data_IF_406107155195
#
_entry.id   IF_406107155195
#
_cell.length_a   1.000
_cell.length_b   1.000
_cell.length_c   1.000
_cell.angle_alpha   90.00
_cell.angle_beta   90.00
_cell.angle_gamma   90.00
#
_symmetry.space_group_name_H-M   'P 1'
#
loop_
_entity.id
_entity.type
_entity.pdbx_description
1 polymer ?
#
# COMPACT_ATOMS: atom_id res chain seq x y z
N UNK A 1 20.43 35.25 -29.18
CA UNK A 1 21.47 35.07 -28.19
C UNK A 1 20.79 33.75 -27.47
N UNK A 2 20.88 33.38 -28.06
CA UNK A 2 21.92 31.78 -27.98
C UNK A 2 22.53 31.94 -26.18
N UNK A 3 22.41 30.81 -25.47
CA UNK A 3 22.50 29.23 -25.43
C UNK A 3 22.19 28.71 -24.48
N UNK A 4 21.68 27.61 -24.40
CA UNK A 4 21.51 26.23 -23.52
C UNK A 4 21.05 26.23 -22.10
N UNK A 5 20.65 24.99 -21.54
CA UNK A 5 20.33 23.64 -21.78
C UNK A 5 18.72 23.20 -21.06
N UNK A 6 17.89 21.56 -21.42
CA UNK A 6 18.17 20.65 -21.42
C UNK A 6 16.82 20.22 -21.29
N UNK A 7 15.63 20.19 -21.67
CA UNK A 7 14.40 19.13 -20.95
C UNK A 7 14.19 18.37 -21.84
N UNK A 8 14.81 17.44 -22.28
CA UNK A 8 14.39 15.94 -22.53
C UNK A 8 13.14 15.58 -22.18
N UNK A 9 12.30 15.90 -23.26
CA UNK A 9 10.88 15.12 -23.18
C UNK A 9 10.66 13.57 -22.96
N UNK A 10 10.46 13.18 -22.12
CA UNK A 10 10.42 11.33 -22.50
C UNK A 10 8.64 11.07 -22.59
N UNK A 11 8.95 10.73 -24.07
CA UNK A 11 8.04 9.93 -25.15
C UNK A 11 6.87 9.29 -24.38
N UNK A 12 5.44 9.67 -24.29
CA UNK A 12 4.52 8.31 -24.72
C UNK A 12 4.88 7.62 -25.72
N UNK A 13 5.29 6.49 -25.58
CA UNK A 13 5.48 5.62 -26.75
C UNK A 13 5.27 4.03 -25.90
N UNK A 14 4.12 3.25 -26.34
CA UNK A 14 3.27 2.12 -26.34
C UNK A 14 1.85 1.54 -27.47
N UNK A 15 3.03 1.79 -28.35
CA UNK A 15 2.41 0.93 -29.28
C UNK A 15 2.12 -0.25 -28.86
N UNK A 16 0.35 -0.67 -29.10
CA UNK A 16 0.31 -2.15 -29.03
C UNK A 16 -0.52 -2.51 -30.17
N UNK A 17 -0.06 -3.09 -31.24
CA UNK A 17 -0.69 -4.08 -32.11
C UNK A 17 -2.19 -4.17 -32.41
N UNK A 18 -2.95 -4.51 -32.66
CA UNK A 18 -4.04 -5.18 -32.76
C UNK A 18 -3.93 -6.13 -34.01
N UNK A 19 -3.76 -7.27 -33.52
CA UNK A 19 -3.82 -8.45 -34.69
C UNK A 19 -5.09 -9.17 -34.02
N UNK A 20 -5.59 -8.61 -34.43
CA UNK A 20 -7.19 -9.73 -35.21
C UNK A 20 -6.84 -11.67 -34.91
N UNK A 21 -7.06 -11.77 -33.40
CA UNK A 21 -6.92 -13.54 -33.32
C UNK A 21 -8.73 -13.45 -32.83
N UNK A 22 -9.36 -14.00 -33.85
CA UNK A 22 -11.03 -14.31 -34.25
C UNK A 22 -10.49 -15.96 -33.06
N UNK A 23 -11.50 -16.26 -32.40
CA UNK A 23 -12.19 -17.54 -32.02
C UNK A 23 -11.84 -17.86 -30.42
N UNK A 24 -12.67 -17.85 -29.80
CA UNK A 24 -13.85 -17.73 -29.20
C UNK A 24 -13.30 -18.98 -27.76
N UNK A 25 -13.43 -18.81 -26.45
CA UNK A 25 -13.87 -19.40 -25.34
C UNK A 25 -14.32 -18.91 -24.07
N UNK A 26 -15.54 -18.62 -24.14
CA UNK A 26 -16.37 -17.50 -23.51
C UNK A 26 -16.15 -18.51 -21.91
N UNK A 27 -14.73 -18.35 -21.14
CA UNK A 27 -15.02 -19.06 -20.05
C UNK A 27 -14.32 -18.01 -18.87
N UNK A 28 -14.99 -18.04 -17.86
CA UNK A 28 -14.16 -16.59 -16.69
C UNK A 28 -13.21 -17.75 -16.04
N UNK A 29 -12.28 -18.31 -16.37
CA UNK A 29 -11.67 -19.28 -15.75
C UNK A 29 -11.59 -18.69 -13.95
N UNK A 30 -11.93 -19.03 -13.64
CA UNK A 30 -11.41 -18.82 -12.19
C UNK A 30 -9.69 -18.51 -11.68
N UNK A 31 -9.56 -17.32 -12.28
CA UNK A 31 -7.91 -17.48 -11.46
C UNK A 31 -7.26 -18.32 -10.11
N UNK A 32 -6.75 -19.10 -10.77
CA UNK A 32 -5.77 -20.10 -9.34
C UNK A 32 -5.53 -19.23 -8.50
N UNK A 33 -6.42 -19.35 -7.32
CA UNK A 33 -5.98 -18.85 -6.18
C UNK A 33 -4.80 -18.75 -6.08
N UNK A 34 -3.51 -17.69 -5.84
CA UNK A 34 -1.90 -17.82 -5.37
C UNK A 34 -2.01 -17.65 -4.43
N UNK A 35 -0.76 -19.06 -3.33
CA UNK A 35 -0.78 -19.13 -2.23
C UNK A 35 -0.27 -17.67 -1.39
N UNK A 36 -0.41 -17.61 -0.26
CA UNK A 36 0.64 -16.15 0.33
C UNK A 36 1.76 -16.98 0.47
N UNK A 37 2.95 -16.30 -0.30
CA UNK A 37 4.29 -17.29 -0.03
C UNK A 37 4.61 -16.96 1.51
N UNK A 38 5.54 -18.24 1.78
CA UNK A 38 5.72 -18.37 3.27
C UNK A 38 7.14 -17.31 3.48
N UNK A 39 7.51 -17.17 2.45
CA UNK A 39 8.90 -16.60 2.61
C UNK A 39 8.96 -15.52 1.59
N UNK A 40 9.27 -14.02 1.52
CA UNK A 40 9.32 -13.30 0.82
C UNK A 40 10.70 -12.55 0.76
N UNK A 41 11.06 -13.08 -0.57
CA UNK A 41 12.83 -12.83 -0.87
C UNK A 41 12.87 -11.60 -1.84
N UNK A 42 13.48 -10.38 -1.01
CA UNK A 42 13.47 -9.43 -1.95
C UNK A 42 14.22 -9.00 -3.57
N UNK A 43 13.55 -9.03 -4.21
CA UNK A 43 14.62 -8.91 -5.53
C UNK A 43 14.45 -7.60 -5.80
N UNK A 44 15.79 -7.04 -6.56
CA UNK A 44 15.94 -5.23 -6.42
C UNK A 44 15.42 -5.72 -8.07
N UNK A 45 14.50 -4.24 -8.86
CA UNK A 45 14.49 -4.49 -9.90
C UNK A 45 15.45 -3.45 -11.10
N UNK A 46 16.02 -3.85 -12.02
CA UNK A 46 17.53 -3.49 -12.39
C UNK A 46 16.68 -1.79 -13.07
N UNK A 47 18.01 -1.32 -12.45
CA UNK A 47 17.77 0.16 -13.13
C UNK A 47 16.87 1.28 -11.84
N UNK A 48 16.37 0.47 -11.20
CA UNK A 48 15.38 1.10 -10.17
C UNK A 48 16.49 1.68 -8.89
N UNK A 49 15.66 2.94 -8.74
CA UNK A 49 16.75 3.24 -7.47
C UNK A 49 16.12 3.00 -5.75
N UNK A 50 16.52 2.70 -4.72
CA UNK A 50 15.59 2.92 -3.84
C UNK A 50 15.00 4.19 -3.22
N UNK A 51 13.68 3.91 -2.58
CA UNK A 51 12.58 5.20 -2.42
C UNK A 51 12.21 4.58 -1.44
N UNK A 52 12.48 6.17 -0.36
CA UNK A 52 12.42 6.22 0.79
C UNK A 52 10.72 5.81 0.82
N UNK A 53 10.45 5.17 2.30
CA UNK A 53 8.74 4.78 2.38
C UNK A 53 8.16 5.44 3.55
N UNK A 54 7.15 6.61 4.00
CA UNK A 54 6.82 7.19 5.49
C UNK A 54 5.50 6.51 5.37
N UNK A 55 5.27 5.72 6.72
CA UNK A 55 4.22 4.80 7.26
C UNK A 55 3.51 6.33 7.90
N UNK A 56 2.80 6.80 8.16
CA UNK A 56 1.73 7.52 9.01
C UNK A 56 0.62 6.76 9.45
N UNK A 57 0.98 6.72 10.49
CA UNK A 57 -0.58 6.01 11.22
C UNK A 57 -0.80 7.15 12.25
N UNK A 58 -2.16 7.15 12.11
CA UNK A 58 -3.20 8.10 13.05
C UNK A 58 -3.72 7.16 13.94
N UNK A 59 -3.55 7.25 15.18
CA UNK A 59 -4.93 6.45 16.74
C UNK A 59 -6.62 7.03 16.41
N UNK A 60 -7.55 6.25 16.38
CA UNK A 60 -8.74 6.98 16.77
C UNK A 60 -9.27 8.07 16.02
N UNK A 61 -8.52 8.21 14.66
CA UNK A 61 -8.62 8.88 13.61
C UNK A 61 -10.11 8.48 12.63
N UNK A 62 -11.46 9.04 13.03
CA UNK A 62 -12.43 8.96 12.49
C UNK A 62 -12.05 9.11 10.69
N UNK A 63 -13.15 8.53 9.57
CA UNK A 63 -12.35 8.29 8.45
C UNK A 63 -12.88 9.88 7.66
N UNK A 64 -14.28 10.57 8.91
CA UNK A 64 -14.82 11.70 8.16
C UNK A 64 -14.02 12.92 9.03
N UNK A 65 -13.20 12.59 9.30
CA UNK A 65 -12.41 13.66 9.94
C UNK A 65 -11.35 14.68 9.69
N UNK A 66 -11.64 14.74 8.08
CA UNK A 66 -10.72 15.31 6.69
C UNK A 66 -11.56 16.53 6.14
N UNK A 67 -10.55 17.52 6.21
CA UNK A 67 -11.72 18.88 5.32
C UNK A 67 -11.90 18.28 4.10
N UNK A 68 -11.13 17.82 3.25
CA UNK A 68 -11.63 17.42 1.76
C UNK A 68 -12.74 16.69 1.72
N UNK A 69 -13.32 15.76 2.95
CA UNK A 69 -14.38 15.06 2.99
C UNK A 69 -15.76 15.96 3.26
N UNK A 70 -15.48 17.34 3.53
CA UNK A 70 -16.72 18.28 4.09
C UNK A 70 -16.79 18.32 5.89
N UNK A 71 -15.77 17.60 6.25
CA UNK A 71 -15.79 18.14 7.64
C UNK A 71 -15.95 19.55 7.87
N UNK A 72 -16.86 20.13 8.68
CA UNK A 72 -17.75 21.32 8.71
C UNK A 72 -16.58 22.38 9.76
N UNK A 73 -15.37 21.75 10.59
CA UNK A 73 -15.01 22.46 11.69
C UNK A 73 -13.42 22.09 11.15
N UNK A 74 -12.79 21.01 10.87
CA UNK A 74 -11.55 20.33 11.37
C UNK A 74 -10.80 21.12 9.81
N UNK A 75 -9.86 21.69 9.78
CA UNK A 75 -8.94 22.12 9.16
C UNK A 75 -7.68 21.28 9.21
N UNK A 76 -7.49 20.49 7.59
CA UNK A 76 -6.53 19.74 7.37
C UNK A 76 -5.70 19.52 5.82
N UNK A 77 -5.67 20.98 6.19
CA UNK A 77 -4.08 21.75 4.43
C UNK A 77 -2.95 20.68 4.29
N UNK A 78 -2.71 20.03 5.29
CA UNK A 78 -1.57 19.20 4.48
C UNK A 78 -2.30 18.06 4.54
N UNK A 79 -3.48 17.20 5.50
CA UNK A 79 -3.97 15.80 5.01
C UNK A 79 -4.55 15.71 3.07
N UNK A 80 -5.24 17.22 3.12
CA UNK A 80 -5.91 17.75 1.77
C UNK A 80 -5.07 17.59 1.14
N UNK A 81 -3.97 18.14 0.93
CA UNK A 81 -2.94 18.20 0.13
C UNK A 81 -2.18 16.66 -0.26
N UNK A 82 -1.80 15.89 0.61
CA UNK A 82 -1.64 14.33 0.54
C UNK A 82 -2.50 13.82 -0.30
N UNK A 83 -4.26 14.15 -0.20
CA UNK A 83 -5.13 13.50 -0.41
C UNK A 83 -5.49 13.74 -2.30
N UNK A 84 -4.93 15.04 -2.57
CA UNK A 84 -5.24 15.83 -3.99
C UNK A 84 -3.84 15.34 -4.74
N UNK A 85 -2.62 15.19 -4.38
CA UNK A 85 -1.52 14.63 -4.74
C UNK A 85 -1.30 13.18 -4.89
N UNK A 86 -2.24 12.40 -4.29
CA UNK A 86 -1.79 10.91 -3.98
C UNK A 86 -3.11 10.08 -4.73
N UNK A 87 -3.49 9.39 -3.89
CA UNK A 87 -4.72 8.15 -4.41
C UNK A 87 -5.63 7.90 -2.72
N UNK A 88 -6.63 8.68 -2.83
CA UNK A 88 -7.56 8.10 -1.45
C UNK A 88 -8.28 6.79 -1.64
N UNK A 89 -8.52 6.34 -0.66
CA UNK A 89 -9.26 5.11 -0.76
C UNK A 89 -10.82 4.82 0.01
N UNK A 90 -11.58 5.47 -0.62
CA UNK A 90 -13.15 5.68 -0.38
C UNK A 90 -13.35 4.72 0.45
N UNK A 91 -13.32 2.87 0.27
CA UNK A 91 -13.73 2.24 1.23
C UNK A 91 -12.44 1.03 1.26
N UNK A 92 -11.74 2.11 2.37
CA UNK A 92 -10.67 1.33 3.26
C UNK A 92 -11.38 0.75 4.97
N UNK A 93 -11.05 -0.17 5.30
CA UNK A 93 -11.87 -0.81 6.36
C UNK A 93 -10.55 -1.28 7.47
N UNK A 94 -10.39 -1.56 8.66
CA UNK A 94 -9.96 -2.05 9.49
C UNK A 94 -10.74 -3.81 9.70
N UNK A 95 -9.78 -4.57 9.65
CA UNK A 95 -10.23 -5.62 10.39
C UNK A 95 -10.57 -6.30 11.81
N UNK A 96 -10.27 -5.11 12.63
CA UNK A 96 -10.74 -5.68 13.83
C UNK A 96 -10.65 -3.66 13.96
N UNK A 97 -12.01 -3.07 15.01
CA UNK A 97 -11.90 -2.10 15.44
C UNK A 97 -11.40 -1.71 16.93
N UNK A 98 -10.41 -2.11 17.48
CA UNK A 98 -9.93 -2.20 18.51
C UNK A 98 -8.15 -2.20 18.23
N UNK A 99 -7.72 -1.38 19.31
CA UNK A 99 -5.77 -0.86 18.83
C UNK A 99 -5.41 -1.45 18.08
N UNK A 100 -4.96 -2.93 19.37
CA UNK A 100 -3.94 -3.77 19.50
C UNK A 100 -4.03 -4.10 18.72
N UNK A 101 -4.92 -5.46 18.45
CA UNK A 101 -5.40 -6.12 17.05
C UNK A 101 -5.19 -5.65 15.95
N UNK A 102 -5.74 -4.18 15.90
CA UNK A 102 -5.82 -3.26 14.14
C UNK A 102 -4.38 -3.25 14.21
N UNK A 103 -3.78 -2.96 14.89
CA UNK A 103 -2.21 -2.26 14.37
C UNK A 103 -1.11 -3.61 14.22
N UNK A 104 -1.56 -5.05 14.93
CA UNK A 104 -1.07 -6.10 14.50
C UNK A 104 -1.80 -6.64 13.23
N UNK A 105 -2.56 -6.29 12.85
CA UNK A 105 -3.08 -6.64 11.33
C UNK A 105 -2.84 -6.14 10.12
N UNK A 106 -2.64 -4.54 11.07
CA UNK A 106 -1.80 -3.57 9.63
C UNK A 106 -0.22 -4.04 9.73
N UNK A 107 0.56 -4.29 10.81
CA UNK A 107 1.96 -4.66 10.75
C UNK A 107 2.45 -5.97 10.38
N UNK A 108 1.22 -6.68 10.44
CA UNK A 108 1.56 -7.89 10.02
C UNK A 108 1.01 -8.71 8.70
N UNK A 109 0.25 -7.73 8.22
CA UNK A 109 -0.69 -8.36 6.78
C UNK A 109 -1.79 -9.55 6.87
N UNK A 110 -1.92 -9.92 8.49
CA UNK A 110 -3.31 -10.90 8.57
C UNK A 110 -4.15 -10.40 9.57
N UNK A 111 -4.75 -11.35 9.19
CA UNK A 111 -6.20 -11.24 10.25
C UNK A 111 -6.27 -11.99 11.52
N UNK A 112 -7.02 -11.08 12.42
CA UNK A 112 -6.52 -11.33 13.55
C UNK A 112 -6.37 -12.74 14.47
N UNK A 113 -7.37 -13.74 13.89
CA UNK A 113 -7.23 -15.40 13.87
C UNK A 113 -6.23 -15.80 13.55
N UNK A 114 -4.87 -15.46 12.45
CA UNK A 114 -3.76 -15.16 12.38
C UNK A 114 -2.90 -15.45 13.47
N UNK A 115 -2.70 -13.56 13.18
CA UNK A 115 -1.47 -13.01 14.61
C UNK A 115 -1.87 -13.14 15.72
N UNK A 116 -3.21 -13.72 16.03
CA UNK A 116 -3.59 -14.11 17.63
C UNK A 116 -3.33 -12.86 18.72
N UNK A 117 -3.63 -11.47 18.22
CA UNK A 117 -3.59 -10.14 19.12
C UNK A 117 -4.81 -10.20 19.17
N UNK A 118 -5.52 -11.06 19.98
CA UNK A 118 -7.02 -10.60 20.28
C UNK A 118 -8.00 -8.97 21.00
N UNK A 119 -7.09 -9.04 21.72
CA UNK A 119 -7.45 -7.81 22.90
C UNK A 119 -6.14 -6.66 22.84
N UNK A 120 -6.58 -5.64 23.56
CA UNK A 120 -5.29 -4.40 24.53
C UNK A 120 -4.20 -5.05 25.06
N UNK A 121 -4.50 -5.96 25.81
CA UNK A 121 -3.21 -6.64 26.88
C UNK A 121 -2.97 -7.98 26.80
N UNK A 122 -2.97 -8.61 25.47
CA UNK A 122 -2.37 -9.88 25.12
C UNK A 122 -1.32 -9.60 24.94
N UNK A 123 0.02 -9.92 24.90
CA UNK A 123 1.41 -10.14 24.29
C UNK A 123 1.25 -10.59 22.77
N UNK A 124 2.14 -9.95 21.94
CA UNK A 124 2.19 -10.37 19.90
C UNK A 124 3.26 -11.69 20.68
N UNK A 125 2.30 -12.94 20.09
CA UNK A 125 2.87 -13.93 19.91
C UNK A 125 4.56 -14.24 19.63
N UNK A 126 5.05 -15.16 20.43
CA UNK A 126 6.36 -15.03 19.52
C UNK A 126 6.66 -15.57 18.20
N UNK A 127 7.87 -14.99 17.38
CA UNK A 127 8.02 -15.92 16.24
C UNK A 127 6.92 -14.86 15.20
N UNK A 128 6.20 -13.69 15.40
CA UNK A 128 5.32 -13.02 14.52
C UNK A 128 5.97 -11.92 13.90
N UNK A 129 6.41 -12.43 12.60
CA UNK A 129 6.76 -11.24 11.62
C UNK A 129 6.54 -10.08 11.08
N UNK A 130 6.67 -8.98 11.21
CA UNK A 130 6.10 -7.69 10.65
C UNK A 130 6.84 -7.01 9.76
N UNK A 131 5.87 -6.39 8.79
CA UNK A 131 6.35 -5.55 7.59
C UNK A 131 7.45 -5.26 7.78
N UNK A 132 8.42 -4.34 9.04
CA UNK A 132 9.36 -3.51 8.76
C UNK A 132 10.69 -4.49 8.33
N UNK A 133 10.17 -5.97 9.30
CA UNK A 133 11.30 -6.71 8.78
C UNK A 133 11.57 -7.05 7.52
N UNK A 134 10.68 -7.03 6.44
CA UNK A 134 10.60 -7.79 5.31
C UNK A 134 11.90 -6.33 4.53
N UNK A 135 11.33 -4.89 4.78
CA UNK A 135 12.18 -4.12 4.57
C UNK A 135 13.47 -3.93 4.81
N UNK A 136 13.61 -4.57 6.50
CA UNK A 136 15.16 -4.49 6.77
C UNK A 136 16.07 -5.41 5.82
N UNK A 137 15.35 -6.72 5.58
CA UNK A 137 15.74 -7.89 4.98
C UNK A 137 15.84 -7.19 2.96
N UNK A 138 15.09 -6.22 2.73
CA UNK A 138 15.29 -5.70 1.38
C UNK A 138 16.33 -4.18 1.73
N UNK A 139 16.79 -3.82 2.88
CA UNK A 139 18.26 -3.11 2.97
C UNK A 139 17.52 -1.56 2.88
N UNK A 140 16.33 -1.73 3.82
CA UNK A 140 15.85 -0.02 4.23
C UNK A 140 15.96 -0.18 5.68
N UNK A 141 16.21 1.14 6.57
CA UNK A 141 16.33 1.30 7.67
C UNK A 141 14.96 1.74 8.23
N UNK A 142 14.52 0.41 9.21
CA UNK A 142 13.31 0.51 9.94
C UNK A 142 13.38 1.19 11.37
#
# INVERSE_FOLDING_TARGET
MLIREGRLGLAFLLVGVCTTGLFADDGVGVKKVTPVPRDVQPSQIPGSRPQNVVFILSDDHRYDAMSFLGHQFAETPHLDSLAANGVHFKNAFVTTSLCSPSRASILTGLYTFRHRVIDNNRLVPEGTIFFPQYLQKAGYAT
#
